data_IF_171111941108
#
_entry.id   IF_171111941108
#
_cell.length_a   1.000
_cell.length_b   1.000
_cell.length_c   1.000
_cell.angle_alpha   90.00
_cell.angle_beta   90.00
_cell.angle_gamma   90.00
#
_symmetry.space_group_name_H-M   'P 1'
#
loop_
_entity.id
_entity.type
_entity.pdbx_description
1 polymer ?
#
# COMPACT_ATOMS: atom_id res chain seq x y z
N UNK A 1 -2.28 2.51 -20.67
CA UNK A 1 -4.11 3.26 -20.53
C UNK A 1 -4.81 1.75 -21.51
N UNK A 2 -5.57 1.58 -20.85
CA UNK A 2 -6.97 0.42 -21.16
C UNK A 2 -8.51 0.89 -21.35
N UNK A 3 -9.21 0.82 -21.90
CA UNK A 3 -10.15 1.29 -22.32
C UNK A 3 -11.35 0.11 -22.01
N UNK A 4 -12.26 -0.19 -20.98
CA UNK A 4 -13.21 -1.62 -21.27
C UNK A 4 -14.19 -0.89 -21.47
N UNK A 5 -15.25 -2.15 -21.81
CA UNK A 5 -16.97 -1.49 -21.98
C UNK A 5 -17.67 -1.36 -20.22
N UNK A 6 -18.21 -0.22 -19.94
CA UNK A 6 -18.79 0.41 -19.34
C UNK A 6 -20.19 -0.41 -18.23
N UNK A 7 -20.17 -1.57 -18.92
CA UNK A 7 -21.29 -2.70 -19.01
C UNK A 7 -20.81 -3.84 -18.55
N UNK A 8 -19.64 -3.89 -18.40
CA UNK A 8 -18.81 -5.34 -18.28
C UNK A 8 -18.57 -5.50 -16.72
N UNK A 9 -18.43 -6.70 -16.03
CA UNK A 9 -18.35 -7.07 -14.75
C UNK A 9 -16.78 -6.61 -14.57
N UNK A 10 -17.08 -5.85 -13.67
CA UNK A 10 -15.79 -5.36 -12.89
C UNK A 10 -14.73 -6.30 -12.37
N UNK A 11 -15.58 -7.58 -12.13
CA UNK A 11 -14.12 -8.66 -11.67
C UNK A 11 -13.84 -9.12 -13.10
N UNK A 12 -14.52 -9.62 -13.97
CA UNK A 12 -14.30 -9.83 -15.61
C UNK A 12 -13.14 -9.30 -16.01
N UNK A 13 -13.25 -7.68 -16.15
CA UNK A 13 -12.11 -6.75 -16.36
C UNK A 13 -11.13 -6.67 -16.11
N UNK A 14 -10.60 -7.17 -14.72
CA UNK A 14 -9.68 -7.12 -13.86
C UNK A 14 -9.00 -8.10 -14.41
N UNK A 15 -9.44 -9.51 -14.39
CA UNK A 15 -8.88 -10.73 -15.02
C UNK A 15 -8.34 -10.58 -16.29
N UNK A 16 -9.31 -9.57 -17.23
CA UNK A 16 -8.42 -9.53 -18.70
C UNK A 16 -7.12 -8.76 -18.30
N UNK A 17 -7.17 -7.57 -17.68
CA UNK A 17 -5.58 -7.08 -17.13
C UNK A 17 -4.51 -7.68 -16.70
N UNK A 18 -5.52 -8.36 -15.45
CA UNK A 18 -4.09 -9.15 -15.29
C UNK A 18 -3.69 -10.64 -15.90
N UNK A 19 -4.42 -11.13 -17.17
CA UNK A 19 -3.96 -11.96 -17.57
C UNK A 19 -3.00 -11.53 -18.83
N UNK A 20 -3.65 -9.97 -19.05
CA UNK A 20 -2.51 -8.74 -20.33
C UNK A 20 -1.36 -9.12 -19.56
N UNK A 21 -0.87 -8.48 -18.38
CA UNK A 21 -0.04 -7.70 -17.59
C UNK A 21 1.29 -9.55 -17.27
N UNK A 22 0.82 -10.62 -17.30
CA UNK A 22 1.09 -11.66 -17.05
C UNK A 22 1.71 -12.64 -18.11
N UNK A 23 1.28 -11.89 -19.66
CA UNK A 23 1.37 -12.84 -20.58
C UNK A 23 2.49 -11.80 -21.26
N UNK A 24 2.78 -10.08 -20.60
CA UNK A 24 3.85 -9.47 -21.13
C UNK A 24 4.98 -9.87 -20.16
N UNK A 25 4.46 -10.15 -19.34
CA UNK A 25 5.71 -10.43 -18.14
C UNK A 25 6.43 -11.82 -18.97
N UNK A 26 5.67 -12.83 -19.16
CA UNK A 26 5.87 -14.70 -19.41
C UNK A 26 6.52 -14.25 -20.77
N UNK A 27 5.55 -13.90 -22.00
CA UNK A 27 6.07 -13.70 -23.16
C UNK A 27 7.25 -12.92 -23.49
N UNK A 28 7.33 -11.77 -22.75
CA UNK A 28 8.30 -10.74 -23.61
C UNK A 28 9.34 -10.20 -22.70
N UNK A 29 8.97 -10.63 -21.00
CA UNK A 29 10.27 -10.56 -19.98
C UNK A 29 9.88 -8.58 -19.87
N UNK A 30 8.55 -8.17 -20.21
CA UNK A 30 8.78 -6.78 -19.63
C UNK A 30 7.53 -7.09 -18.72
N UNK A 31 8.11 -5.99 -17.31
CA UNK A 31 6.97 -5.84 -16.41
C UNK A 31 5.78 -4.49 -16.76
N UNK A 32 4.54 -4.83 -17.08
CA UNK A 32 3.84 -3.85 -17.40
C UNK A 32 3.06 -4.03 -16.47
N UNK A 33 2.63 -2.54 -16.57
CA UNK A 33 1.06 -2.42 -15.12
C UNK A 33 0.11 -1.28 -15.22
N UNK A 34 -1.00 -2.04 -15.33
CA UNK A 34 -2.65 -1.57 -16.21
C UNK A 34 -3.40 -1.64 -14.38
N UNK A 35 -3.63 -0.53 -13.50
CA UNK A 35 -4.02 0.26 -12.54
C UNK A 35 -5.29 -0.16 -12.63
N UNK A 36 -6.14 -1.26 -12.24
CA UNK A 36 -7.60 -1.68 -12.52
C UNK A 36 -8.36 -2.67 -11.61
N UNK A 37 -7.86 -2.04 -10.47
CA UNK A 37 -8.12 -3.36 -8.62
C UNK A 37 -9.72 -3.22 -8.38
N UNK A 38 -10.81 -3.42 -8.76
CA UNK A 38 -12.23 -3.85 -8.33
C UNK A 38 -12.06 -3.52 -5.99
N UNK A 39 -12.28 -2.97 -5.93
CA UNK A 39 -12.45 -3.18 -4.52
C UNK A 39 -13.69 -3.27 -4.02
N UNK A 40 -14.06 -4.37 -3.19
CA UNK A 40 -15.44 -5.13 -2.74
C UNK A 40 -15.74 -4.06 -1.77
N UNK A 41 -16.17 -3.29 -1.66
CA UNK A 41 -16.54 -2.16 -0.87
C UNK A 41 -18.02 -2.39 0.14
N UNK A 42 -18.63 -3.45 0.14
CA UNK A 42 -19.63 -4.19 0.79
C UNK A 42 -19.36 -5.07 2.19
N UNK A 43 -18.38 -5.57 1.95
CA UNK A 43 -18.10 -6.32 3.23
C UNK A 43 -17.73 -5.22 4.81
N UNK A 44 -18.95 -5.40 5.89
CA UNK A 44 -19.02 -4.80 6.88
C UNK A 44 -17.50 -5.04 8.01
N UNK A 45 -17.28 -6.40 7.73
CA UNK A 45 -16.35 -7.00 8.29
C UNK A 45 -14.87 -6.39 8.16
N UNK A 46 -14.51 -6.52 7.10
CA UNK A 46 -13.55 -6.31 6.32
C UNK A 46 -13.52 -4.73 6.55
N UNK A 47 -14.55 -3.91 6.28
CA UNK A 47 -14.24 -2.11 6.45
C UNK A 47 -14.41 -1.98 7.92
N UNK A 48 -14.57 -2.61 9.09
CA UNK A 48 -14.52 -2.65 10.14
C UNK A 48 -12.89 -2.74 10.57
N UNK A 49 -12.44 -3.99 9.90
CA UNK A 49 -11.05 -3.97 10.14
C UNK A 49 -9.80 -3.22 9.76
N UNK A 50 -10.42 -2.70 7.88
CA UNK A 50 -9.46 -1.67 7.82
C UNK A 50 -9.20 -0.70 8.42
N UNK A 51 -10.74 -0.12 9.04
CA UNK A 51 -10.37 0.92 9.72
C UNK A 51 -9.97 0.69 10.94
N UNK A 52 -9.88 -0.08 11.63
CA UNK A 52 -8.85 -0.25 12.85
C UNK A 52 -6.90 -1.13 12.48
N UNK A 53 -6.65 -1.08 11.08
CA UNK A 53 -5.34 -1.40 10.50
C UNK A 53 -5.16 0.04 9.95
N UNK A 54 -6.08 1.18 9.80
CA UNK A 54 -5.50 2.40 9.94
C UNK A 54 -4.92 3.20 10.80
N UNK A 55 -6.04 3.37 12.23
CA UNK A 55 -5.87 3.46 13.43
C UNK A 55 -4.21 2.94 14.00
N UNK A 56 -4.09 1.95 13.99
CA UNK A 56 -2.59 1.24 14.40
C UNK A 56 -1.35 1.78 13.54
N UNK A 57 -1.76 1.92 12.21
CA UNK A 57 -0.50 2.99 11.25
C UNK A 57 -0.62 4.33 11.58
N UNK A 58 -1.25 5.00 11.80
CA UNK A 58 -1.70 6.44 12.21
C UNK A 58 -1.13 6.42 13.60
N UNK A 59 -0.99 5.10 14.53
CA UNK A 59 -0.85 5.69 15.83
C UNK A 59 1.16 5.48 15.57
N UNK A 60 1.62 4.55 14.86
CA UNK A 60 2.88 3.89 14.47
C UNK A 60 3.43 5.50 14.26
N UNK A 61 3.11 6.08 13.01
CA UNK A 61 3.83 7.06 12.34
C UNK A 61 2.25 8.09 11.11
N UNK A 62 2.42 9.15 11.76
CA UNK A 62 1.72 9.45 10.57
C UNK A 62 2.36 9.94 9.04
N UNK A 63 3.21 9.68 8.55
CA UNK A 63 4.39 9.22 7.40
C UNK A 63 3.98 8.54 6.76
N UNK A 64 3.28 7.03 7.49
CA UNK A 64 3.20 6.11 6.99
C UNK A 64 1.86 5.87 5.78
N UNK A 65 1.64 5.27 4.56
CA UNK A 65 0.18 5.30 4.52
C UNK A 65 -0.27 3.80 4.18
N UNK A 66 -1.15 3.38 3.85
CA UNK A 66 -2.12 2.02 3.61
C UNK A 66 -2.62 1.57 2.11
N UNK A 67 -1.92 1.23 1.79
CA UNK A 67 -2.39 0.59 0.12
C UNK A 67 -3.14 -1.04 0.20
N UNK A 68 -3.51 -1.09 -1.23
CA UNK A 68 -4.33 -2.13 -1.66
C UNK A 68 -4.61 -3.33 -0.37
N UNK A 69 -5.41 -3.24 0.19
CA UNK A 69 -5.73 -4.18 2.15
C UNK A 69 -6.68 -5.08 1.61
N UNK A 70 -6.86 -6.09 1.55
CA UNK A 70 -7.89 -7.47 1.64
C UNK A 70 -7.91 -8.15 2.77
N UNK A 71 -8.59 -8.83 2.89
CA UNK A 71 -9.05 -9.75 3.73
C UNK A 71 -9.08 -11.11 3.33
N UNK A 72 -8.20 -12.41 3.77
CA UNK A 72 -8.71 -13.69 3.35
C UNK A 72 -9.52 -14.30 4.59
N UNK A 73 -10.39 -14.56 4.85
CA UNK A 73 -11.20 -15.19 5.70
C UNK A 73 -11.59 -16.72 6.00
N UNK A 74 -10.51 -17.41 6.88
CA UNK A 74 -10.41 -19.14 7.31
C UNK A 74 -11.11 -19.44 7.68
N UNK A 75 -10.97 -20.85 8.68
CA UNK A 75 -11.75 -21.34 9.44
C UNK A 75 -11.29 -21.07 10.61
N UNK A 76 -10.22 -21.45 10.76
CA UNK A 76 -9.36 -20.57 12.20
C UNK A 76 -8.51 -19.83 12.03
N UNK A 77 -8.37 -18.57 10.87
CA UNK A 77 -7.58 -17.68 11.00
C UNK A 77 -7.79 -16.34 9.94
N UNK A 78 -7.55 -15.54 9.99
CA UNK A 78 -7.81 -14.44 8.98
C UNK A 78 -6.06 -14.27 8.08
N UNK A 79 -6.05 -13.37 7.09
CA UNK A 79 -4.73 -13.34 6.38
C UNK A 79 -5.00 -12.05 5.54
N UNK A 80 -4.51 -10.67 6.38
CA UNK A 80 -4.52 -9.41 6.20
C UNK A 80 -3.71 -9.57 5.42
N UNK A 81 -4.04 -8.91 4.04
CA UNK A 81 -3.06 -8.67 2.99
C UNK A 81 -2.80 -6.97 3.10
N UNK A 82 -1.89 -6.38 3.21
CA UNK A 82 -1.73 -5.18 2.33
C UNK A 82 -0.25 -4.33 2.00
N UNK A 83 -0.13 -3.73 1.96
CA UNK A 83 0.99 -3.02 1.27
C UNK A 83 1.08 -1.47 2.02
N UNK A 84 2.22 -1.13 2.76
CA UNK A 84 2.55 0.20 3.64
C UNK A 84 3.75 0.92 2.71
N UNK A 85 3.17 2.10 2.30
CA UNK A 85 4.36 3.10 1.92
C UNK A 85 4.74 3.96 2.98
N UNK A 86 5.95 3.94 2.74
CA UNK A 86 7.26 4.96 3.90
C UNK A 86 7.83 5.79 2.96
N UNK A 87 8.38 6.88 3.52
CA UNK A 87 8.93 7.60 3.01
C UNK A 87 10.52 7.21 3.05
N UNK A 88 11.34 7.70 1.96
CA UNK A 88 12.63 6.94 1.90
C UNK A 88 13.32 7.93 3.01
N UNK A 89 14.31 7.36 4.02
CA UNK A 89 14.97 7.78 5.27
C UNK A 89 13.78 7.39 6.16
N UNK A 90 12.77 6.33 6.27
CA UNK A 90 11.64 6.22 7.23
C UNK A 90 12.97 5.07 8.60
N UNK A 91 12.77 5.99 10.03
CA UNK A 91 13.67 5.21 11.02
C UNK A 91 13.21 4.00 11.39
N UNK A 92 12.32 3.41 10.99
CA UNK A 92 12.60 1.77 10.64
C UNK A 92 12.94 0.95 9.42
N UNK A 93 13.76 -0.32 9.87
CA UNK A 93 13.63 -1.00 8.25
C UNK A 93 12.27 -1.61 8.37
N UNK A 94 11.61 -2.00 6.94
CA UNK A 94 11.14 -2.65 7.00
C UNK A 94 10.71 -3.89 7.68
N UNK A 95 11.48 -4.69 7.79
CA UNK A 95 11.41 -6.02 9.45
C UNK A 95 11.00 -5.74 10.19
N UNK A 96 11.26 -4.13 11.04
CA UNK A 96 11.04 -3.89 12.02
C UNK A 96 9.61 -3.14 12.01
N UNK A 97 9.09 -2.48 10.86
CA UNK A 97 8.10 -2.20 11.13
C UNK A 97 6.85 -3.02 10.53
N UNK A 98 7.12 -3.99 9.42
CA UNK A 98 5.87 -5.14 9.93
C UNK A 98 5.76 -5.97 10.94
N UNK A 99 7.33 -6.55 11.84
CA UNK A 99 6.97 -6.48 12.95
C UNK A 99 5.78 -5.60 14.43
N UNK A 100 6.15 -4.52 13.80
CA UNK A 100 5.36 -3.09 14.99
C UNK A 100 4.28 -3.75 14.52
N UNK A 101 3.99 -3.78 13.22
CA UNK A 101 2.44 -3.73 12.80
C UNK A 101 1.60 -5.13 13.07
N UNK A 102 2.74 -6.07 13.41
CA UNK A 102 1.90 -7.49 13.12
C UNK A 102 1.80 -7.65 14.88
N UNK A 103 2.69 -7.23 15.93
CA UNK A 103 2.14 -7.08 17.60
C UNK A 103 0.92 -6.20 17.65
N UNK A 104 0.78 -5.26 17.01
CA UNK A 104 -0.35 -4.52 16.83
C UNK A 104 -1.81 -5.11 16.57
N UNK A 105 -2.06 -6.06 15.02
CA UNK A 105 -2.86 -6.43 14.53
C UNK A 105 -3.32 -7.44 15.30
N UNK A 106 -2.40 -8.39 16.32
CA UNK A 106 -1.94 -9.56 16.78
C UNK A 106 -3.24 -9.12 18.65
N UNK A 107 -2.87 -8.02 18.43
CA UNK A 107 -3.84 -7.42 19.95
C UNK A 107 -4.74 -7.41 19.88
N UNK A 108 -5.29 -7.57 18.54
CA UNK A 108 -6.68 -6.71 18.32
C UNK A 108 -7.44 -8.35 17.99
N UNK A 109 -6.75 -9.54 17.33
CA UNK A 109 -6.91 -10.65 17.59
C UNK A 109 -5.85 -11.57 17.23
N UNK A 110 -5.72 -12.69 18.18
CA UNK A 110 -4.42 -13.39 17.79
C UNK A 110 -4.55 -14.51 16.79
N UNK A 111 -6.06 -14.45 15.81
CA UNK A 111 -5.89 -15.55 15.21
C UNK A 111 -5.86 -14.55 13.73
N UNK A 112 -5.76 -12.70 13.78
CA UNK A 112 -5.12 -12.12 12.28
C UNK A 112 -3.75 -12.16 11.80
N UNK A 113 -3.21 -12.51 10.74
CA UNK A 113 -2.10 -12.55 9.82
C UNK A 113 -1.67 -12.01 9.30
N UNK A 114 -0.99 -10.70 9.67
CA UNK A 114 -0.86 -9.66 8.44
C UNK A 114 0.40 -10.04 7.50
N UNK A 115 -0.12 -10.27 6.12
CA UNK A 115 1.54 -10.08 5.16
C UNK A 115 1.43 -8.72 4.55
N UNK A 116 2.29 -8.65 4.92
CA UNK A 116 2.71 -7.16 5.10
C UNK A 116 4.00 -6.63 3.60
N UNK A 117 3.74 -5.86 2.48
CA UNK A 117 4.48 -5.69 1.71
C UNK A 117 5.04 -3.93 1.76
N UNK A 118 6.27 -3.70 2.14
CA UNK A 118 6.37 -2.45 2.48
C UNK A 118 6.82 -1.80 1.02
N UNK A 119 6.47 -0.91 0.76
CA UNK A 119 7.06 -0.36 -0.51
C UNK A 119 7.54 1.39 -0.14
N UNK A 120 8.32 2.08 -0.70
CA UNK A 120 9.00 2.92 -0.58
C UNK A 120 9.00 4.28 -1.73
N UNK A 121 8.36 5.21 -1.03
CA UNK A 121 7.96 6.40 -1.73
C UNK A 121 9.14 7.14 -2.49
N UNK A 122 9.18 7.22 -4.26
CA UNK A 122 10.29 7.58 -4.84
C UNK A 122 9.52 9.33 -5.02
N UNK A 123 9.48 9.62 -4.15
CA UNK A 123 9.17 11.59 -4.10
C UNK A 123 10.70 12.05 -3.71
N UNK A 124 11.67 12.58 -4.51
CA UNK A 124 12.22 13.22 -3.71
C UNK A 124 12.47 14.42 -2.94
N UNK A 125 12.12 14.98 -1.53
CA UNK A 125 12.01 15.33 -0.51
C UNK A 125 12.72 16.72 -1.54
N UNK A 126 12.76 17.89 -2.54
CA UNK A 126 12.78 18.87 -2.89
C UNK A 126 13.40 19.78 -1.26
N UNK A 127 15.09 19.40 -0.87
CA UNK A 127 15.67 19.88 -0.05
C UNK A 127 15.36 21.78 -0.26
N UNK A 128 14.61 22.50 0.34
CA UNK A 128 14.31 23.74 0.05
C UNK A 128 16.12 24.15 0.57
N UNK A 129 16.94 25.12 0.04
CA UNK A 129 18.31 25.38 -0.18
C UNK A 129 18.03 27.12 0.89
N UNK A 130 19.00 26.63 1.82
CA UNK A 130 18.49 27.95 2.89
C UNK A 130 18.78 28.84 2.16
N UNK A 131 18.21 29.91 2.43
CA UNK A 131 18.15 31.64 2.10
C UNK A 131 19.57 32.24 2.54
N UNK A 132 20.59 32.50 1.33
CA UNK A 132 21.46 33.00 1.34
C UNK A 132 21.58 33.88 2.44
N UNK A 133 22.26 33.92 3.30
CA UNK A 133 22.74 34.92 4.36
C UNK A 133 23.50 36.06 3.96
N UNK A 134 23.38 37.26 3.83
CA UNK A 134 23.83 38.49 3.64
C UNK A 134 25.14 38.81 3.16
N UNK A 135 25.14 40.10 1.89
CA UNK A 135 26.05 40.36 1.55
C UNK A 135 26.25 41.84 1.80
N UNK A 136 26.55 42.85 2.80
CA UNK A 136 26.89 43.80 2.12
C UNK A 136 26.93 45.26 1.44
N UNK A 137 26.67 46.41 1.31
CA UNK A 137 27.04 47.92 1.01
C UNK A 137 28.73 47.55 0.49
N UNK A 138 28.62 48.29 -0.99
CA UNK A 138 29.65 49.22 -1.20
C UNK A 138 29.22 50.63 -2.58
N UNK A 139 29.16 51.63 -2.23
CA UNK A 139 29.33 52.35 -2.94
C UNK A 139 28.54 53.18 -3.65
#
# INVERSE_FOLDING_TARGET
HCEVPAEQDILLSHDIIDNIERDFLYRKGIHLVIHMDPIVTDDPRTNRLLAQVREILRGLSPEISLHDFRVVWGPTHANLVFDVCVPFGFSMSDGQLASAITREIQKLNPHYYPVITVDHDYVPKETAEPPEAGGATKN
#
